data_IF_129272208526
#
_entry.id   IF_129272208526
#
_cell.length_a   1.000
_cell.length_b   1.000
_cell.length_c   1.000
_cell.angle_alpha   90.00
_cell.angle_beta   90.00
_cell.angle_gamma   90.00
#
_symmetry.space_group_name_H-M   'P 1'
#
loop_
_entity.id
_entity.type
_entity.pdbx_description
1 polymer ?
#
# COMPACT_ATOMS: atom_id res chain seq x y z
N UNK A 1 9.34 -14.74 13.01
CA UNK A 1 10.94 -14.62 13.51
C UNK A 1 11.39 -15.72 13.19
N UNK A 2 12.60 -15.37 12.52
CA UNK A 2 13.48 -16.54 11.59
C UNK A 2 14.63 -17.11 12.93
N UNK A 3 14.81 -18.11 12.65
CA UNK A 3 16.03 -18.40 13.65
C UNK A 3 17.60 -18.02 13.32
N UNK A 4 18.49 -18.46 14.23
CA UNK A 4 19.54 -18.24 13.88
C UNK A 4 20.26 -18.51 12.18
N UNK A 5 20.25 -19.54 11.97
CA UNK A 5 20.53 -20.23 10.68
C UNK A 5 19.93 -19.17 9.39
N UNK A 6 18.33 -19.04 9.77
CA UNK A 6 17.76 -18.28 8.99
C UNK A 6 18.03 -16.41 8.68
N UNK A 7 18.80 -15.97 9.52
CA UNK A 7 19.44 -15.13 9.37
C UNK A 7 20.77 -15.17 8.85
N UNK A 8 21.19 -16.17 9.06
CA UNK A 8 22.32 -16.35 8.68
C UNK A 8 22.54 -16.33 6.85
N UNK A 9 21.34 -17.01 6.34
CA UNK A 9 21.28 -17.03 5.31
C UNK A 9 20.55 -16.34 4.22
N UNK A 10 19.47 -15.38 4.84
CA UNK A 10 19.35 -14.24 4.49
C UNK A 10 19.48 -13.13 4.74
N UNK A 11 19.19 -11.99 3.45
CA UNK A 11 19.49 -10.43 3.99
C UNK A 11 18.63 -10.18 4.39
N UNK A 12 19.10 -9.11 5.07
CA UNK A 12 17.88 -7.88 6.06
C UNK A 12 18.36 -6.63 5.51
N UNK A 13 17.29 -5.95 5.24
CA UNK A 13 16.86 -4.82 4.87
C UNK A 13 16.62 -3.56 5.73
N UNK A 14 17.40 -2.45 5.40
CA UNK A 14 17.27 -1.56 7.25
C UNK A 14 15.67 -0.91 6.95
N UNK A 15 15.63 -0.37 7.88
CA UNK A 15 14.16 0.89 7.97
C UNK A 15 14.65 1.48 6.99
N UNK A 16 13.02 2.36 6.59
CA UNK A 16 13.00 3.34 5.16
C UNK A 16 13.53 2.43 3.79
N UNK A 17 14.18 1.22 3.73
CA UNK A 17 13.91 0.54 2.33
C UNK A 17 12.43 0.40 1.68
N UNK A 18 12.74 0.89 0.56
CA UNK A 18 11.33 1.17 -0.36
C UNK A 18 11.15 -0.49 -1.37
N UNK A 19 10.07 -1.12 -0.33
CA UNK A 19 9.60 -2.45 -1.38
C UNK A 19 8.57 -2.54 -1.83
N UNK A 20 8.33 -3.32 -2.93
CA UNK A 20 7.87 -3.77 -4.04
C UNK A 20 7.59 -5.57 -4.17
N UNK A 21 5.99 -5.78 -4.35
CA UNK A 21 5.57 -7.69 -4.33
C UNK A 21 5.89 -7.62 -6.13
N UNK A 22 6.70 -8.57 -6.04
CA UNK A 22 6.72 -8.99 -7.50
C UNK A 22 6.19 -10.36 -8.10
N UNK A 23 5.17 -11.04 -6.69
CA UNK A 23 4.56 -12.26 -7.07
C UNK A 23 2.99 -11.92 -6.64
N UNK A 24 2.04 -12.64 -6.83
CA UNK A 24 0.92 -12.48 -7.21
C UNK A 24 -0.11 -11.00 -7.06
N UNK A 25 0.35 -10.39 -6.01
CA UNK A 25 0.20 -8.61 -5.80
C UNK A 25 0.71 -7.90 -6.24
N UNK A 26 1.41 -8.19 -7.20
CA UNK A 26 2.75 -6.94 -8.27
C UNK A 26 2.26 -5.79 -8.10
N UNK A 27 3.26 -5.04 -7.97
CA UNK A 27 3.40 -3.42 -7.71
C UNK A 27 3.03 -2.94 -6.41
N UNK A 28 2.63 -3.61 -5.25
CA UNK A 28 2.29 -2.79 -4.21
C UNK A 28 3.70 -2.52 -3.67
N UNK A 29 3.64 -1.25 -2.92
CA UNK A 29 5.08 -0.99 -2.83
C UNK A 29 4.39 -0.10 -1.26
N UNK A 30 5.71 -0.42 -0.47
CA UNK A 30 5.85 0.07 0.81
C UNK A 30 7.48 0.40 1.34
N UNK A 31 7.13 1.23 2.65
CA UNK A 31 8.45 2.12 3.03
C UNK A 31 8.34 1.10 4.42
N UNK A 32 9.49 0.47 4.53
CA UNK A 32 9.49 -0.15 5.52
C UNK A 32 10.17 -0.25 6.97
N UNK A 33 8.73 0.09 8.10
CA UNK A 33 9.02 0.87 9.57
C UNK A 33 10.12 0.18 10.40
N UNK A 34 10.99 -0.79 10.17
CA UNK A 34 11.55 -1.60 10.62
C UNK A 34 12.42 -2.07 10.27
N UNK A 35 13.82 -2.88 10.47
CA UNK A 35 14.78 -3.95 9.97
C UNK A 35 14.04 -5.22 9.80
N UNK A 36 14.24 -5.74 7.97
CA UNK A 36 13.38 -6.61 7.92
C UNK A 36 13.75 -7.38 6.92
N UNK A 37 13.46 -9.07 7.25
CA UNK A 37 14.06 -10.20 5.94
C UNK A 37 12.64 -10.22 5.49
N UNK A 38 12.67 -9.97 4.50
CA UNK A 38 11.61 -10.82 3.30
C UNK A 38 11.91 -11.87 2.44
N UNK A 39 10.64 -12.48 1.88
CA UNK A 39 10.93 -13.78 0.70
C UNK A 39 11.35 -13.15 -0.60
N UNK A 40 12.14 -13.81 -0.95
CA UNK A 40 11.99 -13.61 -3.26
C UNK A 40 10.90 -12.97 -3.48
N UNK A 41 9.33 -13.08 -3.11
CA UNK A 41 8.11 -12.57 -4.12
C UNK A 41 8.26 -11.17 -3.44
N UNK A 42 9.37 -10.12 -2.70
CA UNK A 42 9.67 -8.80 -2.47
C UNK A 42 10.84 -8.24 -3.09
N UNK A 43 10.96 -7.19 -3.32
CA UNK A 43 12.26 -6.93 -3.97
C UNK A 43 12.33 -5.70 -3.19
N UNK A 44 13.38 -5.08 -2.61
CA UNK A 44 13.93 -4.26 -1.98
C UNK A 44 14.78 -3.19 -2.79
N UNK A 45 14.38 -2.21 -2.76
CA UNK A 45 14.94 -0.78 -3.17
C UNK A 45 16.13 0.31 -2.26
N UNK A 46 16.79 0.26 -2.68
CA UNK A 46 17.70 1.07 -2.03
C UNK A 46 18.24 2.60 -3.08
N UNK A 47 17.58 3.20 -2.87
CA UNK A 47 17.99 4.63 -4.24
C UNK A 47 19.21 4.91 -3.61
N UNK A 48 19.82 5.94 -4.83
CA UNK A 48 20.91 6.73 -4.51
C UNK A 48 20.61 8.10 -3.81
N UNK A 49 21.65 8.53 -3.25
CA UNK A 49 21.40 10.04 -2.43
C UNK A 49 20.76 10.88 -2.75
N UNK A 50 20.29 10.92 -4.43
CA UNK A 50 20.02 11.87 -5.17
C UNK A 50 18.09 12.08 -5.32
N UNK A 51 17.97 10.54 -4.84
CA UNK A 51 16.33 10.25 -4.82
C UNK A 51 15.79 10.23 -3.65
N UNK A 52 14.89 10.98 -3.35
CA UNK A 52 14.17 11.07 -1.90
C UNK A 52 13.46 9.65 -2.15
N UNK A 53 12.92 8.95 -1.19
CA UNK A 53 12.33 7.42 -0.70
C UNK A 53 10.98 7.68 -0.82
N UNK A 54 10.38 8.96 -0.19
CA UNK A 54 8.82 8.90 -0.06
C UNK A 54 8.43 9.46 -1.69
N UNK A 55 9.07 10.64 -2.59
CA UNK A 55 8.82 10.38 -3.21
C UNK A 55 8.58 9.44 -4.46
N UNK A 56 10.24 8.61 -4.16
CA UNK A 56 10.45 7.70 -5.19
C UNK A 56 8.99 5.99 -4.88
N UNK A 57 8.30 6.16 -4.00
CA UNK A 57 7.15 5.36 -2.98
C UNK A 57 6.40 5.85 -3.88
N UNK A 58 5.77 6.83 -4.03
CA UNK A 58 4.85 7.47 -4.67
C UNK A 58 4.65 7.45 -5.99
N UNK A 59 5.67 7.45 -6.66
CA UNK A 59 5.91 7.28 -8.41
C UNK A 59 5.88 5.42 -8.33
N UNK A 60 6.12 4.62 -7.54
CA UNK A 60 5.86 3.26 -7.48
C UNK A 60 4.29 3.04 -7.25
N UNK A 61 3.75 3.56 -6.52
CA UNK A 61 2.68 3.42 -6.17
C UNK A 61 1.67 3.85 -7.67
N UNK A 62 1.76 5.30 -8.77
CA UNK A 62 1.46 5.63 -9.71
C UNK A 62 1.66 4.63 -10.65
N UNK A 63 3.14 4.09 -10.89
CA UNK A 63 3.49 3.11 -11.81
C UNK A 63 2.94 1.24 -11.82
N UNK A 64 2.36 1.34 -10.79
CA UNK A 64 1.45 0.18 -10.52
C UNK A 64 1.00 -1.06 -11.54
N UNK A 65 -0.13 -0.09 -12.33
CA UNK A 65 -0.57 -0.54 -13.60
C UNK A 65 0.47 -1.01 -14.56
N UNK A 66 1.78 -0.28 -14.91
CA UNK A 66 2.73 -0.92 -15.70
C UNK A 66 3.31 -1.50 -15.08
N UNK A 67 3.39 -1.98 -13.85
CA UNK A 67 4.69 -3.33 -13.28
C UNK A 67 3.28 -4.24 -13.41
N UNK A 68 2.05 -4.72 -13.31
CA UNK A 68 1.26 -5.75 -13.40
C UNK A 68 1.27 -5.47 -15.33
N UNK A 69 1.07 -4.49 -16.14
CA UNK A 69 1.53 -4.81 -17.50
C UNK A 69 2.66 -5.57 -17.83
N UNK A 70 3.87 -5.26 -17.29
CA UNK A 70 4.93 -5.83 -17.51
C UNK A 70 5.59 -7.35 -17.09
N UNK A 71 4.43 -7.43 -16.24
CA UNK A 71 4.50 -9.02 -15.12
C UNK A 71 4.11 -10.33 -16.28
N UNK A 72 4.68 -11.57 -16.16
CA UNK A 72 4.24 -12.43 -17.08
C UNK A 72 3.35 -13.35 -16.10
N UNK A 73 2.27 -13.62 -17.06
CA UNK A 73 0.72 -14.02 -17.19
C UNK A 73 0.94 -15.31 -17.27
N UNK A 74 0.91 -15.88 -16.35
CA UNK A 74 1.10 -17.56 -15.95
C UNK A 74 0.07 -17.82 -15.10
N UNK A 75 -0.51 -19.37 -14.24
CA UNK A 75 -0.80 -19.52 -12.83
C UNK A 75 -0.98 -18.41 -12.01
N UNK A 76 -0.06 -17.34 -11.92
CA UNK A 76 0.37 -16.42 -11.03
C UNK A 76 0.78 -15.68 -12.25
N UNK A 77 0.28 -13.85 -11.54
CA UNK A 77 1.33 -12.55 -11.95
C UNK A 77 2.84 -12.66 -11.36
N UNK A 78 4.02 -12.92 -12.34
CA UNK A 78 5.27 -12.61 -11.68
C UNK A 78 5.97 -11.45 -12.19
N UNK A 79 6.99 -10.72 -11.52
CA UNK A 79 7.52 -9.73 -12.33
C UNK A 79 9.12 -10.08 -11.77
N UNK A 80 10.14 -10.38 -13.01
CA UNK A 80 11.26 -10.59 -12.43
C UNK A 80 12.06 -8.86 -12.22
N UNK A 81 13.35 -9.17 -11.29
CA UNK A 81 14.12 -8.20 -11.36
C UNK A 81 14.44 -7.42 -12.70
N UNK A 82 14.76 -8.79 -13.43
CA UNK A 82 15.34 -7.98 -15.13
C UNK A 82 14.51 -7.00 -15.86
N UNK A 83 12.95 -7.99 -15.62
CA UNK A 83 12.28 -6.40 -16.36
C UNK A 83 11.52 -5.40 -15.50
N UNK A 84 12.33 -5.56 -14.04
CA UNK A 84 12.07 -4.01 -13.55
C UNK A 84 13.08 -3.21 -13.74
N UNK A 85 14.35 -3.84 -14.04
CA UNK A 85 15.59 -2.88 -14.80
C UNK A 85 15.02 -2.17 -15.73
N UNK A 86 14.60 -3.39 -16.64
CA UNK A 86 14.31 -1.89 -18.33
C UNK A 86 13.47 -0.93 -18.17
N UNK A 87 12.82 -0.99 -16.76
CA UNK A 87 11.40 -0.19 -16.78
C UNK A 87 12.08 1.23 -17.15
N UNK A 88 11.17 2.49 -17.29
CA UNK A 88 11.51 3.59 -17.28
C UNK A 88 10.84 4.47 -16.66
N UNK A 89 11.59 4.92 -15.10
CA UNK A 89 10.76 5.46 -13.88
C UNK A 89 10.72 7.35 -14.41
N UNK A 90 10.05 7.69 -14.65
CA UNK A 90 10.14 9.63 -14.77
C UNK A 90 10.37 9.79 -13.57
N UNK A 91 11.63 10.66 -13.37
CA UNK A 91 12.20 11.05 -12.15
C UNK A 91 12.34 12.24 -12.50
N UNK A 92 11.91 13.26 -11.07
CA UNK A 92 11.84 14.73 -10.97
C UNK A 92 13.78 14.94 -10.53
N UNK A 93 14.64 15.96 -11.32
CA UNK A 93 16.20 15.92 -11.30
C UNK A 93 16.46 16.86 -10.04
N UNK A 94 15.57 17.71 -9.36
CA UNK A 94 16.12 18.67 -8.38
C UNK A 94 15.07 17.57 -6.91
N UNK A 95 16.09 17.43 -6.27
CA UNK A 95 15.71 17.01 -4.63
C UNK A 95 14.72 17.61 -3.69
N UNK A 96 14.44 18.85 -3.90
CA UNK A 96 14.30 19.73 -3.64
C UNK A 96 12.72 19.57 -3.88
N UNK A 97 12.60 19.47 -5.19
CA UNK A 97 11.29 19.60 -5.50
C UNK A 97 10.64 17.77 -5.75
N UNK A 98 11.62 17.27 -5.84
CA UNK A 98 10.96 15.80 -4.91
C UNK A 98 10.53 15.49 -3.72
N UNK A 99 11.36 16.49 -2.68
CA UNK A 99 10.61 16.38 -1.45
C UNK A 99 9.31 17.36 -1.00
N UNK A 100 9.05 18.76 -1.60
CA UNK A 100 7.59 18.84 -1.97
C UNK A 100 6.49 18.25 -2.22
N UNK A 101 6.71 17.78 -3.48
CA UNK A 101 5.75 16.36 -3.86
C UNK A 101 5.49 15.70 -3.00
N UNK A 102 6.80 15.28 -2.51
CA UNK A 102 6.27 14.10 -1.16
C UNK A 102 5.54 14.55 -0.27
N UNK A 103 5.91 15.98 0.25
CA UNK A 103 5.30 15.94 1.49
C UNK A 103 3.86 16.58 0.77
N UNK A 104 3.69 17.28 -0.15
CA UNK A 104 2.63 17.48 -0.69
C UNK A 104 1.14 16.20 -0.64
N UNK A 105 1.90 15.08 -1.10
CA UNK A 105 0.73 13.85 -1.67
C UNK A 105 0.74 13.77 -0.07
N UNK A 106 1.78 13.18 1.13
CA UNK A 106 1.44 12.65 2.60
C UNK A 106 0.59 13.55 2.70
N UNK A 107 0.05 14.81 2.65
CA UNK A 107 -0.73 15.43 3.67
C UNK A 107 -2.16 15.02 2.78
N UNK A 108 -2.20 15.22 1.11
CA UNK A 108 -3.14 14.95 0.44
C UNK A 108 -4.08 13.52 1.14
N UNK A 109 -3.12 12.64 0.52
CA UNK A 109 -3.39 11.23 1.19
C UNK A 109 -3.88 11.13 2.67
N UNK A 110 -2.80 11.87 3.13
CA UNK A 110 -3.50 11.57 4.63
C UNK A 110 -5.04 11.95 5.04
N UNK A 111 -5.40 13.23 4.57
CA UNK A 111 -6.69 14.11 3.88
C UNK A 111 -7.61 13.50 3.91
N UNK A 112 -7.54 12.25 2.61
CA UNK A 112 -8.30 11.53 2.24
C UNK A 112 -8.44 10.37 2.61
N UNK A 113 -7.65 9.73 3.67
CA UNK A 113 -7.38 8.13 4.32
C UNK A 113 -8.54 9.16 5.84
N UNK A 114 -8.04 9.83 5.96
CA UNK A 114 -9.15 10.57 7.24
C UNK A 114 -10.62 10.57 6.93
N UNK A 115 -10.96 11.22 5.22
CA UNK A 115 -12.40 11.17 5.38
C UNK A 115 -12.99 9.68 4.78
N UNK A 116 -12.21 8.84 4.15
CA UNK A 116 -12.26 7.19 3.88
C UNK A 116 -12.71 6.71 5.23
N UNK A 117 -11.77 6.68 6.28
CA UNK A 117 -12.33 6.15 7.92
C UNK A 117 -13.63 6.83 8.38
N UNK A 118 -13.54 7.95 8.47
CA UNK A 118 -15.42 8.77 8.67
C UNK A 118 -15.95 7.97 7.71
N UNK A 119 -16.16 8.37 6.44
CA UNK A 119 -17.23 7.35 6.05
C UNK A 119 -17.23 5.94 6.32
N UNK A 120 -16.31 5.25 6.53
CA UNK A 120 -16.10 3.83 6.70
C UNK A 120 -17.29 3.74 8.29
N UNK A 121 -16.81 4.38 9.39
CA UNK A 121 -17.59 4.51 10.56
C UNK A 121 -18.67 4.96 10.35
N UNK A 122 -19.68 5.64 9.53
CA UNK A 122 -20.86 5.88 9.44
C UNK A 122 -21.86 5.21 8.63
N UNK A 123 -21.22 4.46 7.64
CA UNK A 123 -21.71 2.95 7.26
C UNK A 123 -21.74 2.23 8.49
N UNK A 124 -21.02 1.64 9.17
CA UNK A 124 -21.49 0.84 10.24
C UNK A 124 -22.74 1.32 10.96
N UNK A 125 -22.42 2.40 10.92
CA UNK A 125 -23.56 3.55 12.40
C UNK A 125 -24.45 3.07 11.54
N UNK A 126 -24.88 3.37 10.17
CA UNK A 126 -26.07 3.37 9.42
C UNK A 126 -26.78 2.04 9.42
N UNK A 127 -25.70 0.96 9.42
CA UNK A 127 -25.79 -0.74 9.53
C UNK A 127 -26.55 -0.91 10.64
N UNK A 128 -25.78 -0.69 11.74
CA UNK A 128 -26.13 -1.25 13.14
C UNK A 128 -27.39 -0.06 13.17
N UNK A 129 -27.89 0.85 13.03
CA UNK A 129 -29.61 1.60 13.34
C UNK A 129 -30.19 0.94 12.25
N UNK A 130 -29.71 0.15 11.21
CA UNK A 130 -30.86 -0.51 10.58
C UNK A 130 -31.38 -2.06 11.26
N UNK A 131 -30.40 -2.72 11.95
CA UNK A 131 -30.68 -3.87 12.39
C UNK A 131 -31.32 -3.60 13.53
N UNK A 132 -31.23 -2.53 14.64
CA UNK A 132 -31.75 -1.87 15.98
C UNK A 132 -32.91 -1.65 15.49
N UNK A 133 -33.38 -0.95 14.47
CA UNK A 133 -35.12 -0.72 13.86
C UNK A 133 -35.98 -2.00 13.65
N UNK A 134 -34.90 -2.91 13.06
CA UNK A 134 -35.51 -4.30 12.49
C UNK A 134 -35.96 -5.07 13.97
N UNK A 135 -35.20 -4.98 14.74
CA UNK A 135 -35.02 -5.94 15.96
C UNK A 135 -36.39 -4.89 16.66
N UNK A 136 -36.36 -3.96 16.92
CA UNK A 136 -37.25 -2.95 17.60
C UNK A 136 -38.64 -2.86 17.12
N UNK A 137 -39.12 -3.33 15.63
CA UNK A 137 -40.40 -3.11 15.06
C UNK A 137 -40.89 -5.15 14.87
N UNK A 138 -39.94 -5.59 14.55
CA UNK A 138 -40.08 -7.21 15.06
C UNK A 138 -40.71 -7.81 16.20
N UNK A 139 -39.89 -7.35 17.00
CA UNK A 139 -40.18 -7.69 18.53
C UNK A 139 -41.44 -7.15 19.10
N UNK A 140 -41.74 -6.06 18.75
CA UNK A 140 -42.54 -5.44 19.06
C UNK A 140 -42.78 -4.39 20.37
N UNK A 141 -41.38 -3.84 20.42
CA UNK A 141 -41.34 -3.14 20.74
C UNK A 141 -40.99 -1.30 20.64
N UNK A 142 -41.52 -1.01 19.65
CA UNK A 142 -42.14 -0.15 18.59
C UNK A 142 -43.00 -0.87 17.49
N UNK A 143 -44.25 -0.14 18.30
CA UNK A 143 -45.30 -0.12 16.91
C UNK A 143 -45.11 0.85 15.78
N UNK A 144 -46.08 0.49 15.03
CA UNK A 144 -45.78 1.01 13.44
C UNK A 144 -47.22 1.69 13.32
N UNK A 145 -46.75 3.21 13.28
CA UNK A 145 -48.06 3.89 13.18
C UNK A 145 -48.66 3.92 11.33
N UNK A 146 -49.43 3.75 11.07
CA UNK A 146 -50.14 4.01 9.29
C UNK A 146 -49.54 5.26 9.53
N UNK A 147 -49.17 5.51 8.60
CA UNK A 147 -49.25 7.21 7.53
C UNK A 147 -50.41 7.97 7.47
#
# INVERSE_FOLDING_TARGET
TLNELGKSVSKCFPKGTLTMTIAANVGDAAILGFDAFFPDSVVGFIPNADINDEYLYYIFKAMKPEFVRTAIKSTQLNLNVERIRDLFVPVVVQKSEQLEIAEYLNTKCADIDALIAKKQQYLTEIENYKKSLIYEYVTGKKEVHPL
#
